data_IF_130049530621
#
_entry.id   IF_130049530621
#
_cell.length_a   1.000
_cell.length_b   1.000
_cell.length_c   1.000
_cell.angle_alpha   90.00
_cell.angle_beta   90.00
_cell.angle_gamma   90.00
#
_symmetry.space_group_name_H-M   'P 1'
#
loop_
_entity.id
_entity.type
_entity.pdbx_description
1 polymer ?
#
# COMPACT_ATOMS: atom_id res chain seq x y z
N UNK A 1 11.99 -12.26 -13.22
CA UNK A 1 10.98 -12.37 -11.91
C UNK A 1 10.98 -10.58 -11.54
N UNK A 2 10.01 -10.46 -11.54
CA UNK A 2 9.50 -9.44 -10.76
C UNK A 2 8.70 -9.56 -8.94
N UNK A 3 9.50 -8.15 -8.41
CA UNK A 3 8.96 -8.69 -7.44
C UNK A 3 8.34 -6.87 -7.28
N UNK A 4 7.68 -6.85 -5.98
CA UNK A 4 7.11 -5.42 -5.37
C UNK A 4 8.19 -4.92 -4.26
N UNK A 5 8.87 -4.27 -4.49
CA UNK A 5 9.20 -3.31 -2.69
C UNK A 5 8.83 -2.26 -2.83
N UNK A 6 7.88 -2.48 -1.45
CA UNK A 6 6.97 -1.87 -0.51
C UNK A 6 8.14 -0.78 0.82
N UNK A 7 7.89 0.30 0.20
CA UNK A 7 8.21 1.84 0.73
C UNK A 7 6.72 2.50 2.01
N UNK A 8 7.55 2.78 3.09
CA UNK A 8 6.81 3.57 3.48
C UNK A 8 7.82 4.99 3.70
N UNK A 9 6.41 6.27 4.15
CA UNK A 9 6.87 7.85 4.00
C UNK A 9 8.76 7.72 4.60
N UNK A 10 8.13 7.14 5.88
CA UNK A 10 9.29 7.94 7.47
C UNK A 10 9.86 5.96 7.22
N UNK A 11 10.19 5.74 7.01
CA UNK A 11 11.07 4.15 6.98
C UNK A 11 11.80 3.88 6.16
N UNK A 12 11.44 4.34 4.55
CA UNK A 12 12.09 4.04 3.20
C UNK A 12 11.49 2.74 2.86
N UNK A 13 12.25 1.86 2.56
CA UNK A 13 12.14 0.21 2.47
C UNK A 13 11.86 -0.62 3.61
N UNK A 14 10.45 -1.22 3.71
CA UNK A 14 9.61 -2.42 4.78
C UNK A 14 9.68 -3.46 4.47
N UNK A 15 9.63 -3.71 3.32
CA UNK A 15 9.21 -5.05 2.68
C UNK A 15 9.74 -5.56 1.25
N UNK A 16 9.70 -6.86 1.08
CA UNK A 16 9.68 -7.32 -0.47
C UNK A 16 8.47 -8.11 -0.63
N UNK A 17 7.87 -8.07 -1.91
CA UNK A 17 6.62 -9.09 -1.98
C UNK A 17 6.89 -9.49 -3.19
N UNK A 18 6.25 -11.24 -4.11
CA UNK A 18 6.37 -11.39 -5.20
C UNK A 18 5.25 -10.49 -6.15
N UNK A 19 4.20 -10.15 -5.81
CA UNK A 19 2.78 -9.80 -6.93
C UNK A 19 2.32 -8.50 -5.51
N UNK A 20 1.24 -7.86 -6.18
CA UNK A 20 0.64 -6.88 -5.83
C UNK A 20 -0.24 -7.29 -4.47
N UNK A 21 -1.05 -8.32 -4.84
CA UNK A 21 -1.89 -8.58 -3.78
C UNK A 21 -1.18 -9.50 -2.55
N UNK A 22 0.41 -9.31 -2.44
CA UNK A 22 1.17 -10.30 -1.56
C UNK A 22 1.59 -8.82 -1.11
N UNK A 23 1.61 -7.80 -1.62
CA UNK A 23 1.88 -6.33 -0.96
C UNK A 23 0.76 -6.04 -0.15
N UNK A 24 -0.11 -5.70 -0.44
CA UNK A 24 -1.20 -5.37 -0.07
C UNK A 24 -1.36 -6.42 1.34
N UNK A 25 -1.17 -7.84 1.67
CA UNK A 25 -0.97 -8.71 2.71
C UNK A 25 -0.34 -8.22 3.58
N UNK A 26 1.14 -8.25 3.29
CA UNK A 26 2.70 -7.81 3.94
C UNK A 26 2.00 -6.75 4.81
N UNK A 27 1.37 -5.21 4.26
CA UNK A 27 1.16 -4.20 5.46
C UNK A 27 0.35 -4.43 6.01
N UNK A 28 -0.70 -5.46 6.10
CA UNK A 28 -1.93 -5.48 6.87
C UNK A 28 -1.09 -6.40 7.66
N UNK A 29 -0.65 -7.75 7.45
CA UNK A 29 -0.19 -8.64 8.67
C UNK A 29 1.22 -8.02 9.58
N UNK A 30 1.64 -7.25 9.46
CA UNK A 30 2.94 -6.33 9.94
C UNK A 30 2.15 -4.98 10.44
N UNK A 31 0.99 -4.51 10.28
CA UNK A 31 0.12 -3.93 10.89
C UNK A 31 0.43 -2.36 10.52
N UNK A 32 1.05 -2.45 9.60
CA UNK A 32 1.00 -1.14 8.67
C UNK A 32 -0.09 -0.44 7.66
N UNK A 33 -1.23 -1.13 8.24
CA UNK A 33 -2.13 -1.10 7.19
C UNK A 33 -3.35 -1.41 7.94
N UNK A 34 -4.10 -0.89 8.20
CA UNK A 34 -5.78 -1.47 8.96
C UNK A 34 -6.52 -0.57 8.89
N UNK A 35 -8.04 -0.88 8.69
CA UNK A 35 -9.09 0.24 9.05
C UNK A 35 -9.07 1.58 9.81
N UNK A 36 -8.14 1.62 10.50
CA UNK A 36 -8.22 3.02 11.68
C UNK A 36 -6.49 3.43 11.09
N UNK A 37 -6.74 3.17 10.26
CA UNK A 37 -5.15 3.92 9.60
C UNK A 37 -5.77 5.61 8.69
N UNK A 38 -5.42 6.29 9.20
CA UNK A 38 -5.23 7.66 9.04
C UNK A 38 -5.21 8.22 7.58
N UNK A 39 -6.34 8.97 6.71
CA UNK A 39 -5.63 9.29 5.47
C UNK A 39 -5.93 10.65 5.75
N UNK A 40 -5.41 11.74 4.92
CA UNK A 40 -5.50 13.21 4.46
C UNK A 40 -6.71 13.46 3.82
N UNK A 41 -8.01 13.53 3.92
CA UNK A 41 -8.96 14.20 3.25
C UNK A 41 -8.29 15.23 1.81
N UNK A 42 -8.88 15.12 0.87
CA UNK A 42 -8.42 16.29 0.02
C UNK A 42 -8.54 17.46 0.12
N UNK A 43 -7.33 18.42 0.34
CA UNK A 43 -7.43 19.70 1.15
C UNK A 43 -6.18 19.62 2.39
N UNK A 44 -5.79 18.34 2.81
CA UNK A 44 -5.48 18.43 3.86
C UNK A 44 -5.68 18.81 5.30
N UNK A 45 -7.31 18.96 5.13
CA UNK A 45 -7.75 19.58 5.93
C UNK A 45 -8.17 19.14 7.20
N UNK A 46 -8.66 17.88 7.03
CA UNK A 46 -9.30 17.04 7.96
C UNK A 46 -8.42 15.23 7.44
N UNK A 47 -8.66 14.35 8.55
CA UNK A 47 -8.35 13.03 8.52
C UNK A 47 -9.27 12.01 8.78
N UNK A 48 -9.16 11.42 7.60
CA UNK A 48 -10.32 10.41 7.74
C UNK A 48 -9.81 8.31 7.78
N UNK A 49 -10.54 7.76 8.52
CA UNK A 49 -9.68 6.50 8.95
C UNK A 49 -10.31 6.18 7.45
N UNK A 50 -9.35 5.03 6.95
CA UNK A 50 -9.15 4.21 5.60
C UNK A 50 -10.79 3.50 5.90
N UNK A 51 -11.08 2.83 6.69
CA UNK A 51 -12.82 2.28 6.89
C UNK A 51 -13.77 3.55 6.81
N UNK A 52 -13.44 4.85 6.93
CA UNK A 52 -14.82 5.80 6.63
C UNK A 52 -14.21 6.04 5.15
N UNK A 53 -13.74 6.06 4.62
CA UNK A 53 -13.46 6.07 3.36
C UNK A 53 -13.69 5.22 2.34
N UNK A 54 -13.50 4.16 2.31
CA UNK A 54 -13.97 2.21 1.71
C UNK A 54 -14.61 2.03 2.22
N UNK A 55 -15.09 1.90 3.67
CA UNK A 55 -16.22 1.49 4.13
C UNK A 55 -15.71 0.09 4.34
N UNK A 56 -16.72 -0.81 5.19
CA UNK A 56 -15.80 -2.15 5.64
C UNK A 56 -15.20 -3.24 4.47
N UNK A 57 -15.54 -3.04 3.45
CA UNK A 57 -14.80 -3.40 2.44
C UNK A 57 -13.84 -3.05 2.00
N UNK A 58 -13.01 -1.98 2.81
CA UNK A 58 -11.45 -1.43 2.23
C UNK A 58 -10.48 -2.40 1.64
N UNK A 59 -10.50 -3.60 2.40
CA UNK A 59 -9.39 -4.66 2.08
C UNK A 59 -9.65 -4.99 0.80
N UNK A 60 -11.06 -5.69 0.67
CA UNK A 60 -11.44 -6.14 -0.77
C UNK A 60 -11.11 -5.31 -1.74
N UNK A 61 -11.48 -3.77 -1.51
CA UNK A 61 -11.33 -2.66 -2.49
C UNK A 61 -9.98 -2.67 -2.84
N UNK A 62 -8.99 -2.52 -2.06
CA UNK A 62 -7.57 -2.20 -2.21
C UNK A 62 -7.22 -3.39 -2.67
N UNK A 63 -7.34 -4.77 -2.35
CA UNK A 63 -6.99 -6.16 -3.40
C UNK A 63 -7.21 -5.97 -4.67
N UNK A 64 -8.60 -5.29 -4.85
CA UNK A 64 -8.62 -5.23 -6.86
C UNK A 64 -8.05 -3.93 -7.35
N UNK A 65 -7.28 -3.11 -6.65
CA UNK A 65 -6.94 -2.25 -7.34
C UNK A 65 -5.86 -2.50 -8.04
N UNK A 66 -5.55 -1.30 -8.85
CA UNK A 66 -3.76 -1.56 -9.45
C UNK A 66 -3.17 -1.17 -8.96
N UNK A 67 -1.52 -1.39 -8.88
CA UNK A 67 -0.23 -1.26 -8.01
C UNK A 67 -0.60 0.93 -8.40
N UNK A 68 -0.95 1.18 -9.33
CA UNK A 68 -1.03 2.93 -9.69
C UNK A 68 -2.44 3.14 -9.34
N UNK A 69 -3.19 2.52 -8.94
CA UNK A 69 -4.26 2.93 -8.03
C UNK A 69 -3.93 3.51 -6.90
N UNK A 70 -3.20 1.84 -6.25
CA UNK A 70 -2.50 1.65 -4.62
C UNK A 70 -1.80 3.51 -4.43
N UNK A 71 -0.64 3.46 -5.33
CA UNK A 71 0.42 4.71 -5.05
C UNK A 71 -0.36 6.50 -5.10
N UNK A 72 -1.40 6.28 -6.00
CA UNK A 72 -2.00 7.17 -6.02
C UNK A 72 -2.61 7.65 -5.00
N UNK A 73 -3.64 6.38 -4.36
CA UNK A 73 -4.53 6.68 -3.02
C UNK A 73 -3.64 7.32 -1.91
N UNK A 74 -2.37 6.42 -2.01
CA UNK A 74 -1.56 6.03 -0.68
C UNK A 74 -0.54 7.36 -0.84
N UNK A 75 -0.47 8.27 -1.86
CA UNK A 75 0.72 9.30 -2.07
C UNK A 75 1.27 9.80 -0.30
N UNK A 76 2.65 10.00 -0.40
CA UNK A 76 2.74 10.50 1.21
C UNK A 76 2.87 9.74 2.13
N UNK A 77 2.63 8.43 1.73
CA UNK A 77 2.28 7.10 2.89
C UNK A 77 3.04 6.10 2.40
N UNK A 78 3.10 5.57 1.34
CA UNK A 78 3.60 4.46 0.92
C UNK A 78 3.67 4.38 -0.55
N UNK A 79 4.12 3.81 -0.88
CA UNK A 79 4.92 3.65 -2.46
C UNK A 79 4.92 1.72 -2.86
N UNK A 80 4.42 1.66 -3.62
CA UNK A 80 5.05 -0.07 -4.15
C UNK A 80 5.23 0.16 -5.57
N UNK A 81 6.70 -0.20 -5.63
CA UNK A 81 7.94 0.04 -6.65
C UNK A 81 7.94 -1.65 -6.98
N UNK A 82 7.32 -1.64 -8.38
CA UNK A 82 7.45 -3.03 -9.25
C UNK A 82 8.98 -3.04 -10.12
N UNK A 83 9.60 -3.75 -9.81
CA UNK A 83 11.34 -4.14 -10.01
C UNK A 83 10.73 -5.47 -10.68
N UNK A 84 12.34 -5.37 -11.67
CA UNK A 84 13.01 -6.71 -12.45
C UNK A 84 14.20 -7.20 -11.48
N UNK A 85 14.30 -8.50 -10.97
CA UNK A 85 15.12 -8.54 -10.44
C UNK A 85 16.01 -9.58 -11.74
N UNK A 86 16.73 -9.57 -11.90
CA UNK A 86 17.66 -10.60 -13.06
C UNK A 86 18.47 -11.71 -11.91
N UNK A 87 17.90 -12.60 -12.58
CA UNK A 87 18.79 -13.96 -11.90
C UNK A 87 20.27 -14.29 -12.76
N UNK A 88 20.71 -14.53 -11.80
CA UNK A 88 22.23 -14.26 -12.12
C UNK A 88 22.91 -15.77 -11.74
N UNK A 89 23.64 -16.88 -13.14
CA UNK A 89 23.59 -17.79 -12.98
C UNK A 89 25.20 -17.76 -12.60
#
# INVERSE_FOLDING_TARGET
>A
MRVIIIEEDNHGQIGVASNYQNAIHFLVNENWLNGLTKIYDSGFQDTKLLLDLLGEEWLTTILNWTLEQFNEFFDCYFYLNEVTVYEVD
#
